data_IF_675408574095
#
_entry.id   IF_675408574095
#
_cell.length_a   1.000
_cell.length_b   1.000
_cell.length_c   1.000
_cell.angle_alpha   90.00
_cell.angle_beta   90.00
_cell.angle_gamma   90.00
#
_symmetry.space_group_name_H-M   'P 1'
#
loop_
_entity.id
_entity.type
_entity.pdbx_description
1 polymer ?
#
# COMPACT_ATOMS: atom_id res chain seq x y z
N UNK A 1 -26.22 -3.85 -18.35
CA UNK A 1 -27.52 -4.34 -18.38
C UNK A 1 -28.86 -3.58 -17.68
N UNK A 2 -28.25 -2.87 -16.11
CA UNK A 2 -29.28 -2.40 -15.96
C UNK A 2 -30.36 -1.24 -16.59
N UNK A 3 -29.49 -0.85 -17.12
CA UNK A 3 -29.50 0.01 -18.14
C UNK A 3 -31.14 -0.02 -19.10
N UNK A 4 -31.47 -0.91 -19.44
CA UNK A 4 -32.11 -1.45 -19.90
C UNK A 4 -34.01 -1.82 -19.70
N UNK A 5 -33.96 -1.85 -18.44
CA UNK A 5 -34.74 -2.75 -17.50
C UNK A 5 -35.62 -3.91 -17.57
N UNK A 6 -34.23 -5.04 -18.09
CA UNK A 6 -34.21 -5.90 -17.82
C UNK A 6 -33.76 -6.68 -16.85
N UNK A 7 -35.03 -7.26 -16.27
CA UNK A 7 -34.54 -8.31 -15.03
C UNK A 7 -32.98 -8.95 -15.26
N UNK A 8 -32.32 -8.65 -14.01
CA UNK A 8 -31.15 -9.39 -14.19
C UNK A 8 -31.13 -10.73 -14.24
N UNK A 9 -30.56 -12.04 -15.03
CA UNK A 9 -30.65 -13.33 -15.23
C UNK A 9 -29.99 -14.10 -13.98
N UNK A 10 -28.96 -13.36 -13.34
CA UNK A 10 -28.71 -14.34 -12.22
C UNK A 10 -29.43 -14.16 -10.95
N UNK A 11 -30.66 -13.30 -11.24
CA UNK A 11 -31.53 -13.35 -9.49
C UNK A 11 -32.77 -14.23 -10.19
N UNK A 12 -33.26 -14.89 -9.19
CA UNK A 12 -34.23 -15.92 -9.84
C UNK A 12 -35.01 -15.56 -9.83
N UNK A 13 -35.72 -14.28 -9.49
CA UNK A 13 -37.13 -13.72 -9.58
C UNK A 13 -36.81 -12.01 -9.31
N UNK A 14 -38.10 -11.24 -10.02
CA UNK A 14 -37.46 -9.50 -10.15
C UNK A 14 -37.69 -9.41 -8.69
N UNK A 15 -36.94 -8.41 -8.12
CA UNK A 15 -36.62 -7.54 -6.99
C UNK A 15 -36.11 -8.69 -6.09
N UNK A 16 -35.77 -9.59 -6.26
CA UNK A 16 -34.83 -10.27 -5.36
C UNK A 16 -33.15 -9.57 -5.31
N UNK A 17 -32.89 -9.29 -4.29
CA UNK A 17 -31.48 -8.73 -4.19
C UNK A 17 -30.27 -9.98 -4.16
N UNK A 18 -30.50 -10.73 -3.96
CA UNK A 18 -29.78 -12.22 -3.62
C UNK A 18 -29.74 -12.71 -5.19
N UNK A 19 -28.58 -13.67 -5.32
CA UNK A 19 -28.37 -14.38 -6.54
C UNK A 19 -28.83 -15.79 -6.40
N UNK A 20 -29.61 -16.36 -7.43
CA UNK A 20 -30.13 -17.57 -7.68
C UNK A 20 -29.22 -18.30 -7.06
N UNK A 21 -29.58 -18.97 -5.81
CA UNK A 21 -28.68 -20.81 -5.43
C UNK A 21 -28.12 -21.53 -6.67
N UNK A 22 -28.67 -21.43 -7.57
CA UNK A 22 -28.01 -22.54 -8.51
C UNK A 22 -26.79 -21.76 -9.39
N UNK A 23 -27.37 -20.24 -9.86
CA UNK A 23 -26.46 -19.59 -10.15
C UNK A 23 -25.03 -19.36 -9.45
N UNK A 24 -25.51 -19.06 -8.35
CA UNK A 24 -24.50 -18.93 -6.92
C UNK A 24 -23.46 -20.49 -6.79
N UNK A 25 -24.26 -21.62 -6.80
CA UNK A 25 -23.16 -22.59 -6.80
C UNK A 25 -22.46 -23.23 -8.22
N UNK A 26 -23.19 -22.90 -9.19
CA UNK A 26 -22.30 -22.69 -11.13
C UNK A 26 -21.24 -22.04 -10.84
N UNK A 27 -22.05 -20.65 -10.53
CA UNK A 27 -20.35 -20.03 -10.34
C UNK A 27 -19.22 -20.30 -9.42
N UNK A 28 -19.35 -20.78 -8.11
CA UNK A 28 -18.65 -21.14 -7.04
C UNK A 28 -17.41 -22.61 -8.06
N UNK A 29 -18.47 -23.38 -8.72
CA UNK A 29 -18.01 -24.37 -9.48
C UNK A 29 -16.81 -24.12 -10.71
N UNK A 30 -17.33 -22.94 -11.66
CA UNK A 30 -16.68 -22.37 -12.41
C UNK A 30 -15.18 -21.91 -11.86
N UNK A 31 -15.49 -20.85 -10.28
CA UNK A 31 -14.58 -20.57 -9.90
C UNK A 31 -13.18 -21.31 -9.05
N UNK A 32 -13.74 -22.36 -8.82
CA UNK A 32 -12.96 -23.54 -8.31
C UNK A 32 -12.59 -24.40 -9.22
N UNK A 33 -12.77 -24.42 -10.69
CA UNK A 33 -12.24 -24.98 -12.07
C UNK A 33 -10.80 -23.63 -12.19
N UNK A 34 -11.20 -22.36 -11.86
CA UNK A 34 -10.54 -21.49 -12.43
C UNK A 34 -9.00 -21.86 -11.57
N UNK A 35 -7.95 -21.45 -12.49
CA UNK A 35 -6.29 -21.18 -11.99
C UNK A 35 -6.12 -20.16 -11.11
N UNK A 36 -5.61 -20.67 -10.23
CA UNK A 36 -5.68 -19.76 -8.60
C UNK A 36 -4.94 -18.06 -9.30
N UNK A 37 -5.65 -17.29 -9.27
CA UNK A 37 -5.36 -15.55 -10.30
C UNK A 37 -3.53 -15.93 -9.30
N UNK A 38 -2.61 -15.30 -10.25
CA UNK A 38 -1.15 -15.26 -10.21
C UNK A 38 -1.00 -14.29 -9.23
N UNK A 39 -0.64 -14.89 -7.65
CA UNK A 39 -0.55 -14.01 -6.86
C UNK A 39 0.82 -12.79 -6.80
N UNK A 40 0.63 -11.66 -7.07
CA UNK A 40 1.49 -10.36 -7.06
C UNK A 40 2.56 -11.16 -5.54
N UNK A 41 3.51 -11.37 -6.12
CA UNK A 41 5.05 -11.50 -4.87
C UNK A 41 4.99 -10.13 -4.09
N UNK A 42 5.46 -10.00 -2.41
CA UNK A 42 6.07 -8.99 -2.40
C UNK A 42 7.33 -8.27 -2.32
N UNK A 43 7.65 -6.70 -2.65
CA UNK A 43 8.60 -6.19 -2.81
C UNK A 43 9.51 -5.83 -1.80
N UNK A 44 10.68 -6.45 -2.03
CA UNK A 44 11.69 -6.40 -0.71
C UNK A 44 11.83 -4.77 -0.32
N UNK A 45 12.54 -4.64 1.01
CA UNK A 45 12.57 -3.38 1.03
C UNK A 45 13.65 -2.60 0.71
N UNK A 46 14.38 -3.63 0.40
CA UNK A 46 15.28 -3.11 -0.04
C UNK A 46 15.48 -2.39 -1.53
N UNK A 47 14.59 -3.01 -2.58
CA UNK A 47 14.31 -2.68 -3.79
C UNK A 47 13.36 -1.31 -3.60
N UNK A 48 12.45 -0.88 -2.12
CA UNK A 48 11.86 -0.11 -2.10
C UNK A 48 13.02 0.91 -1.65
N UNK A 49 13.97 0.87 -1.08
CA UNK A 49 14.63 1.94 -0.72
C UNK A 49 15.88 2.22 -2.12
N UNK A 50 16.15 0.90 -2.64
CA UNK A 50 16.52 1.56 -4.04
C UNK A 50 15.70 2.35 -5.16
N UNK A 51 14.57 1.88 -5.28
CA UNK A 51 13.79 2.99 -6.03
C UNK A 51 13.93 4.37 -5.21
N UNK A 52 13.21 4.70 -4.29
CA UNK A 52 12.92 5.73 -3.25
C UNK A 52 14.46 6.59 -3.70
N UNK A 53 15.84 5.92 -3.34
CA UNK A 53 16.96 6.75 -3.55
C UNK A 53 17.42 7.31 -5.06
N UNK A 54 17.13 6.00 -5.77
CA UNK A 54 17.43 6.48 -7.31
C UNK A 54 16.55 6.96 -8.02
N UNK A 55 15.32 7.47 -7.61
CA UNK A 55 14.16 7.95 -8.24
C UNK A 55 14.26 9.78 -7.55
N UNK A 56 14.75 9.88 -6.35
CA UNK A 56 14.80 11.20 -5.64
C UNK A 56 16.23 12.11 -6.80
N UNK A 57 17.33 10.70 -6.75
CA UNK A 57 18.27 11.54 -7.33
C UNK A 57 17.96 12.27 -8.75
N UNK A 58 17.28 11.90 -9.52
CA UNK A 58 16.83 11.60 -10.87
C UNK A 58 16.47 13.37 -10.89
N UNK A 59 16.95 14.34 -11.82
CA UNK A 59 16.79 15.67 -12.28
C UNK A 59 14.89 15.51 -12.39
N UNK A 60 14.35 14.66 -12.83
CA UNK A 60 12.61 15.03 -13.20
C UNK A 60 11.79 15.41 -11.91
N UNK A 61 10.94 16.33 -11.71
CA UNK A 61 9.77 16.27 -10.68
C UNK A 61 8.77 15.46 -10.03
N UNK A 62 8.74 14.56 -11.90
CA UNK A 62 7.69 13.52 -11.68
C UNK A 62 8.38 12.17 -11.02
N UNK A 63 9.35 11.96 -11.47
CA UNK A 63 10.68 10.80 -10.60
C UNK A 63 10.30 10.74 -9.78
N UNK A 64 11.17 12.02 -8.73
CA UNK A 64 11.08 11.96 -7.19
C UNK A 64 9.94 12.29 -6.87
N UNK A 65 8.71 12.57 -6.97
CA UNK A 65 7.88 12.26 -6.52
C UNK A 65 7.20 11.20 -6.86
N UNK A 66 7.57 9.93 -7.94
CA UNK A 66 7.37 8.82 -7.62
C UNK A 66 8.09 8.06 -6.69
N UNK A 67 9.28 8.27 -6.55
CA UNK A 67 10.12 7.53 -5.11
C UNK A 67 9.48 8.09 -3.70
N UNK A 68 8.65 9.10 -3.59
CA UNK A 68 8.48 9.59 -2.41
C UNK A 68 7.10 8.71 -2.08
N UNK A 69 6.32 8.63 -3.24
CA UNK A 69 5.07 7.91 -3.08
C UNK A 69 5.08 6.69 -2.98
N UNK A 70 6.27 6.03 -3.38
CA UNK A 70 6.60 4.43 -3.05
C UNK A 70 6.69 4.23 -1.94
N UNK A 71 7.69 4.80 -1.34
CA UNK A 71 7.88 5.29 -0.04
C UNK A 71 6.98 4.91 1.04
N UNK A 72 6.03 6.14 0.90
CA UNK A 72 5.00 6.50 1.77
C UNK A 72 3.93 4.90 1.29
N UNK A 73 3.68 4.28 0.30
CA UNK A 73 2.74 3.60 -0.31
C UNK A 73 3.11 2.16 0.87
N UNK A 74 4.82 1.96 0.88
CA UNK A 74 5.16 0.98 1.88
C UNK A 74 4.88 1.11 3.10
N UNK A 75 5.39 2.16 3.99
CA UNK A 75 5.33 2.34 5.11
C UNK A 75 3.90 2.17 5.62
N UNK A 76 3.20 3.08 4.81
CA UNK A 76 1.45 3.29 5.60
C UNK A 76 0.71 2.26 4.30
N UNK A 77 0.90 1.06 4.14
CA UNK A 77 0.52 -0.11 3.62
C UNK A 77 -0.63 0.58 2.49
N UNK A 78 -0.09 1.42 1.63
CA UNK A 78 -0.95 2.11 0.84
C UNK A 78 -1.53 1.10 -0.38
N UNK A 79 -2.71 0.74 -1.10
CA UNK A 79 -3.33 1.04 -2.46
C UNK A 79 -2.60 1.70 -3.30
N UNK A 80 -2.87 1.26 -4.86
CA UNK A 80 -2.35 2.40 -5.76
C UNK A 80 -3.34 3.63 -6.23
N UNK A 81 -4.69 3.24 -5.70
CA UNK A 81 -5.61 4.18 -6.06
C UNK A 81 -5.97 4.66 -4.48
N UNK A 82 -5.05 4.97 -3.67
CA UNK A 82 -5.45 5.67 -2.45
C UNK A 82 -4.20 7.32 -2.52
N UNK A 83 -3.06 6.41 -3.35
CA UNK A 83 -2.47 7.83 -3.57
C UNK A 83 -2.16 8.24 -5.17
N UNK A 84 -2.69 7.78 -6.22
CA UNK A 84 -3.04 7.35 -7.61
C UNK A 84 -4.56 7.77 -8.41
N UNK A 85 -4.31 9.36 -9.50
CA UNK A 85 -6.00 9.61 -9.74
C UNK A 85 -6.09 7.92 -10.21
N UNK A 86 -7.47 7.87 -10.45
CA UNK A 86 -7.94 7.25 -11.65
C UNK A 86 -8.72 8.10 -12.35
N UNK A 87 -9.35 7.06 -13.65
CA UNK A 87 -9.64 7.32 -14.57
C UNK A 87 -11.49 6.38 -14.32
N UNK A 88 -12.33 7.09 -13.07
CA UNK A 88 -13.50 6.04 -13.38
C UNK A 88 -14.48 6.14 -12.07
N UNK A 89 -15.59 5.94 -11.91
CA UNK A 89 -16.25 6.14 -10.50
C UNK A 89 -15.47 4.94 -9.40
N UNK A 90 -14.71 5.48 -8.42
CA UNK A 90 -14.47 4.86 -7.37
C UNK A 90 -14.59 5.30 -6.18
N UNK A 91 -14.66 4.43 -4.88
CA UNK A 91 -15.17 4.64 -3.68
C UNK A 91 -13.85 5.08 -3.05
N UNK A 92 -12.45 5.27 -3.94
CA UNK A 92 -11.54 5.87 -2.92
C UNK A 92 -11.09 7.11 -3.33
N UNK A 93 -11.23 8.12 -2.26
CA UNK A 93 -10.58 9.41 -3.05
C UNK A 93 -8.90 9.16 -2.63
N UNK A 94 -8.13 9.65 -3.40
CA UNK A 94 -6.35 10.01 -3.41
C UNK A 94 -6.08 10.70 -2.24
N UNK A 95 -5.38 10.39 -1.66
CA UNK A 95 -4.85 11.41 -0.73
C UNK A 95 -4.18 12.53 -1.30
N UNK A 96 -4.56 14.09 -0.38
CA UNK A 96 -4.54 15.09 -0.72
C UNK A 96 -3.60 15.66 0.59
N UNK A 97 -3.18 16.65 0.00
CA UNK A 97 -2.13 17.78 1.21
C UNK A 97 -2.52 17.79 3.01
N UNK A 98 -4.07 18.28 2.86
CA UNK A 98 -4.80 18.04 3.96
C UNK A 98 -4.58 16.74 4.67
N UNK A 99 -4.84 15.62 4.20
CA UNK A 99 -5.20 14.48 4.76
C UNK A 99 -3.69 14.01 5.61
N UNK A 100 -2.62 14.91 4.93
CA UNK A 100 -1.04 14.84 6.07
C UNK A 100 -1.14 15.63 6.34
N UNK A 101 -0.38 15.27 8.60
CA UNK A 101 -0.50 16.25 9.56
C UNK A 101 1.39 15.88 9.66
N UNK A 102 2.17 16.99 9.75
CA UNK A 102 3.83 16.75 10.21
C UNK A 102 3.62 17.46 11.42
N UNK A 103 4.05 16.54 12.12
CA UNK A 103 4.37 16.63 14.07
C UNK A 103 5.89 16.98 13.79
N UNK A 104 6.35 18.07 15.38
CA UNK A 104 7.90 18.22 15.57
C UNK A 104 7.29 18.47 16.99
N UNK A 105 8.04 17.18 17.83
CA UNK A 105 8.14 17.33 19.62
C UNK A 105 6.68 17.25 19.88
N UNK A 106 5.65 16.59 19.32
CA UNK A 106 3.97 16.40 19.65
C UNK A 106 3.32 17.93 19.10
N UNK A 107 4.23 19.03 18.48
CA UNK A 107 3.11 19.76 17.77
C UNK A 107 3.10 19.97 16.34
N UNK A 108 1.58 20.31 16.06
CA UNK A 108 1.53 20.17 14.52
C UNK A 108 1.91 21.09 13.53
N UNK A 109 2.31 21.04 12.57
CA UNK A 109 3.08 22.00 11.27
C UNK A 109 2.31 22.13 10.62
N UNK A 110 2.24 23.59 10.26
CA UNK A 110 1.70 23.96 9.34
C UNK A 110 2.14 23.64 7.90
N UNK A 111 1.18 22.83 7.10
CA UNK A 111 1.72 22.44 5.86
C UNK A 111 2.03 23.17 4.48
N UNK A 112 2.17 24.70 4.58
CA UNK A 112 2.67 25.20 3.82
C UNK A 112 4.01 26.39 4.66
N UNK A 113 4.41 25.46 5.86
CA UNK A 113 5.37 25.53 6.13
C UNK A 113 6.81 25.52 5.11
N UNK A 114 7.74 26.07 5.43
CA UNK A 114 9.27 26.21 4.56
C UNK A 114 9.81 24.66 4.30
N UNK A 115 9.99 23.85 3.68
CA UNK A 115 10.87 22.73 3.63
C UNK A 115 11.82 22.20 4.36
N UNK A 116 12.51 23.09 4.92
CA UNK A 116 13.48 23.16 6.18
C UNK A 116 12.90 22.75 7.63
N UNK A 117 11.92 23.53 7.49
CA UNK A 117 10.46 23.85 8.80
C UNK A 117 9.91 21.65 8.38
N UNK A 118 9.37 21.69 7.58
CA UNK A 118 8.68 20.56 7.45
C UNK A 118 9.93 19.10 7.44
N UNK A 119 10.75 19.24 7.01
CA UNK A 119 12.03 17.91 6.97
C UNK A 119 12.31 18.16 8.52
N UNK A 120 12.02 18.79 9.23
CA UNK A 120 12.30 18.59 10.71
C UNK A 120 11.59 17.59 11.78
N UNK A 121 10.14 17.43 11.05
CA UNK A 121 9.15 16.88 11.72
C UNK A 121 9.67 15.18 11.75
N UNK A 122 9.67 14.76 12.90
CA UNK A 122 9.27 13.61 13.78
C UNK A 122 8.61 12.64 13.84
N UNK A 123 7.06 12.86 13.41
CA UNK A 123 6.31 12.07 12.90
C UNK A 123 5.66 12.71 11.71
N UNK A 124 4.53 11.35 11.42
CA UNK A 124 3.43 11.93 9.97
C UNK A 124 2.49 11.36 10.67
N UNK A 125 1.08 12.01 10.29
CA UNK A 125 -0.18 10.98 10.26
C UNK A 125 -0.63 11.24 9.02
N UNK A 126 -1.71 10.29 8.54
CA UNK A 126 -2.53 10.60 6.78
C UNK A 126 -3.83 9.89 7.64
N UNK A 127 -4.75 10.45 6.83
CA UNK A 127 -6.13 10.75 6.91
C UNK A 127 -6.57 10.20 5.72
N UNK A 128 -7.27 8.48 5.92
CA UNK A 128 -8.20 8.02 4.43
C UNK A 128 -9.66 7.97 4.65
N UNK A 129 -10.15 9.06 4.29
CA UNK A 129 -11.45 9.58 4.60
C UNK A 129 -12.43 8.67 3.69
N UNK A 130 -12.20 8.03 2.47
CA UNK A 130 -12.80 6.54 1.79
C UNK A 130 -11.96 5.40 1.63
N UNK A 131 -12.32 4.46 1.94
CA UNK A 131 -11.76 3.46 1.58
C UNK A 131 -12.36 2.23 0.26
N UNK A 132 -12.05 1.29 -0.42
CA UNK A 132 -13.17 0.70 -1.24
C UNK A 132 -13.59 -0.43 0.23
N UNK A 133 -13.00 -0.90 1.15
CA UNK A 133 -13.88 -1.67 2.19
C UNK A 133 -14.93 -0.79 2.93
N UNK A 134 -15.36 0.80 2.58
CA UNK A 134 -16.14 1.04 3.80
C UNK A 134 -15.75 1.95 4.88
N UNK A 135 -14.42 1.32 4.99
CA UNK A 135 -13.69 2.06 6.34
C UNK A 135 -13.83 3.63 6.19
N UNK A 136 -13.98 4.25 6.82
CA UNK A 136 -14.22 5.83 6.71
C UNK A 136 -12.84 6.53 7.68
N UNK A 137 -12.46 7.65 7.60
CA UNK A 137 -11.37 8.19 8.47
C UNK A 137 -10.50 7.22 9.07
N UNK A 138 -10.05 6.26 8.63
CA UNK A 138 -8.61 5.35 9.44
C UNK A 138 -7.45 6.56 9.44
N UNK A 139 -7.00 6.30 10.09
CA UNK A 139 -6.01 7.30 10.94
C UNK A 139 -4.79 6.18 10.75
N UNK A 140 -3.45 6.65 10.33
CA UNK A 140 -2.41 5.95 10.55
C UNK A 140 -1.42 6.77 11.03
N UNK A 141 -0.32 6.90 11.94
CA UNK A 141 0.70 7.26 12.25
C UNK A 141 2.14 6.88 12.22
N UNK A 142 2.96 7.25 11.84
CA UNK A 142 4.25 6.47 11.70
C UNK A 142 5.20 7.53 12.26
N UNK A 143 6.47 7.36 12.86
CA UNK A 143 8.00 8.04 13.19
C UNK A 143 8.47 7.99 12.10
N UNK A 144 9.97 8.91 12.49
CA UNK A 144 10.77 8.91 11.67
C UNK A 144 11.39 7.42 11.75
N UNK A 145 12.07 6.83 10.43
CA UNK A 145 12.81 5.79 10.59
C UNK A 145 13.95 5.58 10.85
N UNK A 146 14.50 7.02 11.21
CA UNK A 146 15.66 7.36 11.37
C UNK A 146 16.50 7.23 10.50
N UNK A 147 16.49 6.64 9.06
CA UNK A 147 17.02 7.05 7.98
C UNK A 147 16.65 7.78 7.34
N UNK A 148 17.63 9.21 6.96
CA UNK A 148 16.99 10.26 5.59
C UNK A 148 16.73 10.08 4.17
N UNK A 149 17.11 8.61 4.05
CA UNK A 149 17.70 8.27 2.59
C UNK A 149 15.80 7.56 1.98
N UNK A 150 15.37 6.49 3.33
CA UNK A 150 14.23 5.87 3.06
C UNK A 150 13.24 6.28 4.62
N UNK A 151 12.35 7.14 4.45
CA UNK A 151 11.86 7.62 5.50
C UNK A 151 10.43 7.98 5.42
N UNK A 152 9.15 7.78 5.79
CA UNK A 152 8.28 8.39 5.16
C UNK A 152 7.80 9.68 5.81
N UNK A 153 8.19 10.71 6.62
CA UNK A 153 8.33 11.57 6.88
C UNK A 153 8.90 12.95 6.48
N UNK A 154 10.16 12.19 6.42
CA UNK A 154 10.68 12.94 5.05
C UNK A 154 9.87 13.18 3.76
N UNK A 155 9.52 11.75 3.28
CA UNK A 155 8.85 11.90 1.96
C UNK A 155 7.30 12.36 2.19
N UNK A 156 6.76 12.18 3.27
CA UNK A 156 5.45 13.39 3.52
C UNK A 156 5.79 14.66 3.20
N UNK A 157 6.68 14.77 4.32
CA UNK A 157 7.16 16.44 3.95
C UNK A 157 7.92 16.73 2.83
N UNK A 158 8.27 16.33 1.70
CA UNK A 158 8.53 16.63 0.48
C UNK A 158 7.32 16.57 0.14
N UNK A 159 5.96 16.18 -0.29
CA UNK A 159 5.13 15.78 -0.86
C UNK A 159 4.28 17.02 -0.38
N UNK A 160 3.94 16.92 0.73
CA UNK A 160 3.06 18.49 1.22
C UNK A 160 3.88 19.94 0.87
N UNK A 161 4.74 19.76 1.00
CA UNK A 161 5.79 20.62 0.59
C UNK A 161 5.22 21.31 -0.99
N UNK A 162 5.34 20.48 -1.74
CA UNK A 162 5.30 20.62 -3.05
C UNK A 162 3.87 20.78 -3.61
N UNK A 163 3.02 20.09 -2.68
CA UNK A 163 1.16 20.08 -3.48
C UNK A 163 0.76 21.29 -2.71
N UNK A 164 1.40 21.95 -1.72
CA UNK A 164 0.84 22.78 -0.68
C UNK A 164 0.77 24.17 -1.48
N UNK A 165 1.32 24.91 -2.40
CA UNK A 165 1.17 26.06 -3.60
C UNK A 165 -0.55 25.90 -3.99
N UNK A 166 -0.73 24.51 -4.25
CA UNK A 166 -2.08 24.59 -5.24
C UNK A 166 -2.85 24.49 -3.64
N UNK A 167 -3.27 24.51 -2.88
CA UNK A 167 -4.02 24.29 -1.98
C UNK A 167 -4.11 23.17 -1.40
N UNK A 168 -5.22 22.69 -0.29
CA UNK A 168 -5.42 21.78 0.99
C UNK A 168 -5.51 20.57 0.13
N UNK A 169 -6.92 20.65 -0.67
CA UNK A 169 -7.57 19.73 -1.87
C UNK A 169 -6.88 19.07 -2.90
N UNK A 170 -5.36 19.73 -2.83
CA UNK A 170 -4.62 19.34 -3.62
C UNK A 170 -4.26 17.38 -3.67
N UNK A 171 -4.12 16.66 -4.39
CA UNK A 171 -3.81 15.19 -4.39
C UNK A 171 -2.02 15.52 -4.68
N UNK A 172 -1.99 14.26 -3.46
CA UNK A 172 -0.63 14.50 -3.10
C UNK A 172 0.76 13.80 -4.15
N UNK A 173 -0.07 12.89 -4.83
CA UNK A 173 0.86 12.84 -6.32
C UNK A 173 0.88 13.87 -7.24
N UNK A 174 0.29 15.36 -6.84
CA UNK A 174 0.42 16.25 -8.04
C UNK A 174 1.75 16.64 -7.97
N UNK A 175 2.05 17.12 -9.05
CA UNK A 175 3.63 17.85 -9.42
C UNK A 175 3.47 18.76 -10.66
N UNK A 176 3.88 19.80 -10.57
CA UNK A 176 3.81 20.85 -11.51
C UNK A 176 5.19 20.85 -12.48
N UNK A 177 4.92 20.82 -13.70
CA UNK A 177 6.12 20.48 -14.64
C UNK A 177 5.84 21.53 -15.85
N UNK A 178 6.45 22.35 -16.23
CA UNK A 178 6.56 23.12 -17.27
C UNK A 178 5.08 24.75 -16.77
N UNK A 179 5.08 24.52 -15.66
CA UNK A 179 3.73 25.63 -15.74
C UNK A 179 2.30 25.07 -15.20
N UNK A 180 2.13 23.09 -15.54
CA UNK A 180 1.47 22.76 -15.70
C UNK A 180 1.54 21.61 -14.95
N UNK A 181 0.24 21.54 -13.85
CA UNK A 181 0.07 20.54 -13.08
C UNK A 181 -0.46 19.32 -13.56
N UNK A 182 0.51 17.89 -13.24
CA UNK A 182 0.27 16.51 -13.47
C UNK A 182 0.21 15.97 -12.39
N UNK A 183 0.31 14.16 -12.84
CA UNK A 183 -0.19 13.58 -11.61
C UNK A 183 0.40 12.12 -11.71
N UNK A 184 1.27 11.59 -10.67
CA UNK A 184 2.14 10.70 -10.86
C UNK A 184 0.93 9.50 -11.51
N UNK A 185 0.57 8.75 -12.06
CA UNK A 185 -0.26 7.78 -12.62
C UNK A 185 0.23 6.11 -12.03
N UNK A 186 -1.07 5.26 -11.77
CA UNK A 186 -0.65 3.93 -11.63
C UNK A 186 0.38 3.18 -12.57
N UNK A 187 0.52 3.76 -13.21
CA UNK A 187 1.22 2.98 -14.50
C UNK A 187 2.99 4.00 -14.12
N UNK A 188 3.28 5.09 -13.72
CA UNK A 188 4.78 5.59 -13.44
C UNK A 188 5.20 4.63 -12.09
N UNK A 189 3.69 3.98 -11.45
CA UNK A 189 4.36 3.22 -9.80
C UNK A 189 5.03 2.07 -10.27
N UNK A 190 4.26 1.56 -11.42
CA UNK A 190 4.18 -0.50 -12.15
C UNK A 190 5.19 -0.40 -13.06
N UNK A 191 6.03 1.08 -13.45
CA UNK A 191 6.97 1.24 -14.26
C UNK A 191 8.47 1.36 -13.12
N UNK A 192 7.71 2.15 -11.73
CA UNK A 192 9.44 2.11 -10.89
C UNK A 192 9.21 1.23 -10.13
N UNK A 193 8.37 0.05 -10.10
CA UNK A 193 8.77 -1.41 -9.29
C UNK A 193 9.60 -2.21 -10.31
N UNK A 194 9.21 -2.05 -11.67
CA UNK A 194 9.89 -2.75 -12.66
C UNK A 194 11.53 -2.43 -12.61
N UNK A 195 11.47 -1.24 -12.82
CA UNK A 195 12.99 -0.93 -12.91
C UNK A 195 13.86 -0.69 -11.70
N UNK A 196 13.11 -0.63 -10.22
CA UNK A 196 13.67 -1.06 -9.20
C UNK A 196 14.10 -2.68 -8.96
N UNK A 197 13.31 -3.44 -9.30
CA UNK A 197 13.33 -5.05 -9.41
C UNK A 197 14.53 -5.26 -10.16
N UNK A 198 15.08 -4.58 -11.22
CA UNK A 198 16.20 -4.87 -12.05
C UNK A 198 17.49 -4.37 -11.69
N UNK A 199 17.31 -2.70 -11.10
CA UNK A 199 17.94 -2.76 -10.34
C UNK A 199 18.92 -3.13 -8.96
N UNK A 200 17.76 -3.50 -8.42
CA UNK A 200 18.26 -4.49 -7.15
C UNK A 200 18.81 -5.88 -7.20
N UNK A 201 18.93 -5.49 -8.73
CA UNK A 201 18.37 -7.47 -9.20
C UNK A 201 18.10 -8.47 -8.73
N UNK A 202 16.55 -8.47 -8.63
CA UNK A 202 15.56 -9.63 -8.05
C UNK A 202 15.37 -10.64 -8.83
N UNK A 203 15.90 -10.41 -10.52
CA UNK A 203 15.61 -11.51 -11.32
C UNK A 203 16.88 -12.71 -10.74
N UNK A 204 18.35 -12.25 -10.12
CA UNK A 204 19.12 -13.07 -9.86
C UNK A 204 18.53 -14.13 -8.45
N UNK A 205 18.05 -13.52 -7.80
CA UNK A 205 17.59 -13.81 -6.52
C UNK A 205 15.96 -14.42 -6.91
N UNK A 206 15.55 -14.79 -8.37
CA UNK A 206 14.83 -16.00 -8.48
C UNK A 206 13.17 -15.13 -8.43
N UNK A 207 13.34 -13.87 -8.12
CA UNK A 207 11.95 -12.94 -8.49
C UNK A 207 11.13 -13.27 -9.83
N UNK A 208 10.21 -13.83 -10.03
CA UNK A 208 9.06 -13.10 -11.46
C UNK A 208 9.05 -12.36 -11.28
N UNK A 209 9.44 -11.04 -12.61
CA UNK A 209 9.09 -9.61 -12.82
C UNK A 209 7.33 -9.65 -13.23
N UNK A 210 7.19 -10.51 -13.76
CA UNK A 210 6.21 -10.72 -14.34
C UNK A 210 4.90 -10.36 -13.27
N UNK A 211 5.42 -11.15 -12.09
CA UNK A 211 4.67 -10.89 -10.59
C UNK A 211 4.77 -9.44 -9.54
N UNK A 212 5.00 -8.63 -10.10
CA UNK A 212 5.82 -7.55 -9.75
C UNK A 212 4.71 -6.30 -10.61
N UNK A 213 3.97 -5.27 -8.99
CA UNK A 213 3.42 -4.42 -9.63
C UNK A 213 3.09 -3.77 -8.77
N UNK A 214 2.41 -2.45 -8.39
CA UNK A 214 2.18 -1.45 -7.53
C UNK A 214 1.88 -2.13 -6.35
N UNK A 215 0.78 -3.38 -6.70
CA UNK A 215 0.57 -4.21 -4.91
C UNK A 215 1.86 -4.70 -4.40
N UNK A 216 2.59 -5.08 -4.94
CA UNK A 216 3.49 -5.77 -3.86
C UNK A 216 4.53 -5.04 -3.46
N UNK A 217 4.34 -3.57 -3.49
CA UNK A 217 4.71 -2.72 -2.30
C UNK A 217 4.19 -2.51 -1.13
N UNK A 218 2.71 -2.56 -1.29
CA UNK A 218 2.25 -3.14 -0.08
C UNK A 218 2.31 -4.66 0.76
N UNK A 219 2.15 -5.38 -0.09
CA UNK A 219 2.34 -6.87 0.15
C UNK A 219 3.64 -6.87 0.47
N UNK A 220 5.00 -5.74 0.13
CA UNK A 220 6.53 -5.76 0.97
C UNK A 220 6.35 -5.14 2.20
N UNK A 221 5.49 -4.37 2.50
CA UNK A 221 5.72 -3.54 4.18
C UNK A 221 4.93 -4.72 4.61
N UNK A 222 4.00 -5.58 4.45
CA UNK A 222 3.37 -5.98 5.39
C UNK A 222 4.09 -7.21 5.74
N UNK A 223 4.90 -8.35 4.32
CA UNK A 223 5.38 -9.07 4.80
C UNK A 223 6.60 -8.62 5.62
N UNK A 224 7.85 -7.54 5.63
CA UNK A 224 8.77 -6.96 6.35
C UNK A 224 8.16 -6.74 7.43
N UNK A 225 7.24 -6.63 8.42
CA UNK A 225 6.24 -6.21 9.51
C UNK A 225 6.15 -7.82 9.99
N UNK A 226 6.24 -8.96 9.38
CA UNK A 226 5.64 -10.27 9.93
C UNK A 226 7.34 -10.79 10.20
N UNK A 227 8.01 -10.87 9.03
CA UNK A 227 9.31 -11.23 9.11
C UNK A 227 9.94 -10.93 10.56
N UNK A 228 9.54 -9.28 10.56
CA UNK A 228 10.15 -8.52 12.00
C UNK A 228 9.54 -8.86 13.44
N UNK A 229 8.49 -9.70 13.29
CA UNK A 229 7.92 -11.01 14.38
C UNK A 229 6.43 -9.72 14.60
N UNK A 230 6.01 -8.70 14.09
CA UNK A 230 4.78 -8.06 14.57
C UNK A 230 3.69 -8.74 14.42
N UNK A 231 2.84 -8.76 15.42
CA UNK A 231 1.79 -9.56 15.20
C UNK A 231 0.48 -9.21 14.23
N UNK A 232 -0.35 -10.46 13.97
CA UNK A 232 -1.05 -10.42 12.73
C UNK A 232 -2.43 -8.93 12.32
N UNK A 233 -2.84 -8.92 13.96
CA UNK A 233 -3.47 -7.93 14.28
C UNK A 233 -3.04 -6.13 13.97
N UNK A 234 -1.72 -6.22 14.10
CA UNK A 234 -1.48 -5.10 14.34
C UNK A 234 -0.96 -4.78 12.53
N UNK A 235 -0.69 -5.66 11.97
CA UNK A 235 -0.64 -5.65 10.19
C UNK A 235 -1.68 -5.65 9.97
N UNK A 236 -2.98 -6.41 10.18
CA UNK A 236 -4.04 -6.17 9.54
C UNK A 236 -4.69 -4.61 10.23
N UNK A 237 -4.45 -4.31 11.14
CA UNK A 237 -4.74 -3.10 11.24
C UNK A 237 -4.27 -1.92 10.48
N UNK A 238 -2.86 -1.92 10.46
CA UNK A 238 -1.89 -0.80 9.50
C UNK A 238 -2.61 -1.17 7.92
N UNK A 239 -2.36 -2.29 7.99
CA UNK A 239 -3.29 -2.12 6.45
C UNK A 239 -4.06 -2.07 5.99
N UNK A 240 -5.29 -2.15 7.30
CA UNK A 240 -6.68 -1.75 7.02
C UNK A 240 -7.31 -3.27 6.19
N UNK A 241 -6.99 -4.29 6.04
CA UNK A 241 -7.85 -5.56 5.37
C UNK A 241 -9.17 -5.82 6.87
N UNK A 242 -9.80 -5.93 6.06
CA UNK A 242 -10.96 -6.43 7.14
C UNK A 242 -11.25 -7.73 7.11
N UNK A 243 -10.00 -8.95 6.96
CA UNK A 243 -10.16 -10.23 6.87
C UNK A 243 -8.55 -10.82 6.74
N UNK A 244 -8.34 -11.99 6.54
CA UNK A 244 -7.06 -12.73 6.34
C UNK A 244 -6.47 -12.58 5.34
N UNK A 245 -6.60 -11.59 4.30
CA UNK A 245 -6.43 -11.85 3.08
C UNK A 245 -4.75 -11.70 2.61
N UNK A 246 -3.72 -10.65 3.98
CA UNK A 246 -2.75 -10.33 3.95
C UNK A 246 -2.09 -11.72 4.26
N UNK A 247 -2.72 -12.62 4.52
CA UNK A 247 -1.71 -14.11 4.88
C UNK A 247 -1.14 -14.30 3.26
N UNK A 248 -1.83 -13.97 2.01
CA UNK A 248 -1.73 -14.66 0.73
C UNK A 248 -0.22 -13.98 0.23
N UNK A 249 0.20 -13.10 0.88
CA UNK A 249 1.31 -11.85 0.90
C UNK A 249 3.03 -12.96 1.45
N UNK A 250 2.50 -13.53 2.75
CA UNK A 250 3.33 -14.14 3.62
C UNK A 250 3.44 -15.52 3.43
N UNK A 251 2.59 -16.48 2.76
CA UNK A 251 2.58 -17.20 2.03
C UNK A 251 3.23 -16.90 0.85
N UNK A 252 3.72 -16.51 0.29
CA UNK A 252 4.61 -16.43 -0.94
C UNK A 252 6.44 -16.32 -0.79
N UNK A 253 6.17 -15.86 0.57
CA UNK A 253 7.34 -15.81 1.56
C UNK A 253 7.56 -16.63 2.64
N UNK A 254 7.16 -17.80 2.62
CA UNK A 254 6.85 -18.75 3.94
C UNK A 254 8.13 -18.99 4.70
N UNK A 255 9.13 -19.30 3.33
CA UNK A 255 10.77 -19.80 3.98
C UNK A 255 11.08 -18.36 4.42
N UNK A 256 10.84 -17.49 4.20
CA UNK A 256 12.04 -16.40 5.51
C UNK A 256 11.10 -16.40 6.54
N UNK A 257 9.49 -16.18 6.61
CA UNK A 257 9.17 -16.25 7.79
C UNK A 257 9.24 -17.58 8.80
N UNK A 258 8.96 -19.01 8.07
CA UNK A 258 9.39 -19.96 9.09
C UNK A 258 10.52 -19.89 9.38
N UNK A 259 11.92 -18.70 9.06
CA UNK A 259 12.89 -19.49 9.25
C UNK A 259 13.43 -19.33 10.61
N UNK A 260 13.84 -20.76 10.86
CA UNK A 260 14.53 -20.70 12.51
C UNK A 260 13.04 -21.45 13.16
N UNK A 261 11.48 -21.71 12.98
CA UNK A 261 10.72 -22.30 13.51
C UNK A 261 11.08 -23.80 13.90
N UNK A 262 11.73 -24.50 13.24
CA UNK A 262 11.63 -26.02 13.21
C UNK A 262 12.76 -25.91 14.44
N UNK A 263 14.16 -24.63 14.50
CA UNK A 263 14.99 -25.16 16.04
C UNK A 263 13.84 -24.14 17.52
N UNK A 264 13.11 -23.63 17.26
CA UNK A 264 12.06 -23.14 18.60
C UNK A 264 10.84 -24.50 18.86
N UNK A 265 10.77 -25.01 17.43
CA UNK A 265 9.36 -26.20 18.12
C UNK A 265 10.44 -27.19 18.55
N UNK A 266 11.97 -27.84 18.22
CA UNK A 266 12.72 -28.49 19.13
C UNK A 266 12.62 -28.40 20.25
N UNK A 267 12.45 -27.31 21.21
CA UNK A 267 12.93 -26.60 22.43
C UNK A 267 12.27 -27.75 23.64
N UNK A 268 12.63 -28.24 24.52
CA UNK A 268 11.96 -29.39 25.52
C UNK A 268 11.12 -28.43 26.40
N UNK A 269 9.79 -28.28 25.89
CA UNK A 269 9.08 -27.60 26.75
C UNK A 269 8.43 -28.30 27.56
N UNK A 270 7.74 -28.35 28.61
CA UNK A 270 6.76 -29.28 29.30
C UNK A 270 5.68 -28.46 29.54
N UNK A 271 4.57 -29.10 28.70
CA UNK A 271 3.29 -28.18 29.45
C UNK A 271 2.70 -28.44 30.81
N UNK A 272 2.57 -27.68 31.75
CA UNK A 272 1.41 -27.99 32.88
C UNK A 272 0.16 -28.28 33.14
N UNK A 273 -0.43 -29.23 33.04
CA UNK A 273 -2.04 -29.19 32.99
C UNK A 273 -2.41 -28.82 34.48
N UNK A 274 -3.19 -27.33 34.39
CA UNK A 274 -3.95 -27.17 35.35
C UNK A 274 -4.99 -28.14 35.05
N UNK A 275 -5.28 -29.15 35.98
CA UNK A 275 -6.01 -29.87 35.93
C UNK A 275 -7.48 -29.18 36.12
N UNK A 276 -8.81 -29.83 35.69
CA UNK A 276 -10.30 -29.12 35.82
C UNK A 276 -10.42 -29.13 37.74
#
# INVERSE_FOLDING_TARGET
>A
MAAKGLADPRRGNPGQTALDPEFTTLYRRYKAADPPPRAQIALPATTVRWIATHFRSLPSPLLRAVGDLVTLAFFFLLRVGEYTPSSGPRLTVPLRNKDFKLWRDGTRLPNDAPLSVLLSADAVTICLENQKNGHKNAVIHHTSSGDPSFDPVRAAARRVHVTAAAGPDTPIGAVAINGRVTYVSAQDIRDAVQTGAIGDNLPAAGYDLTRLGSHSIRAGGAVQLKILGYDSDIIQKLGRWSGLTYLRYIQTQIAQVTSGIAALMARPIRFTHVGA
#
